data_IF_334083623283
#
_entry.id   IF_334083623283
#
_cell.length_a   1.000
_cell.length_b   1.000
_cell.length_c   1.000
_cell.angle_alpha   90.00
_cell.angle_beta   90.00
_cell.angle_gamma   90.00
#
_symmetry.space_group_name_H-M   'P 1'
#
loop_
_entity.id
_entity.type
_entity.pdbx_description
1 polymer ?
#
# COMPACT_ATOMS: atom_id res chain seq x y z
N UNK A 1 -3.87 14.46 -29.71
CA UNK A 1 -3.09 14.77 -29.48
C UNK A 1 -2.69 15.95 -28.65
N UNK A 2 -2.61 16.47 -27.11
CA UNK A 2 -2.19 17.17 -26.57
C UNK A 2 -1.01 16.69 -25.78
N UNK A 3 0.11 17.32 -26.10
CA UNK A 3 1.09 17.20 -25.36
C UNK A 3 0.79 17.95 -24.14
N UNK A 4 1.23 17.32 -22.98
CA UNK A 4 1.64 17.95 -21.63
C UNK A 4 2.87 17.74 -21.41
N UNK A 5 4.08 18.89 -21.90
CA UNK A 5 5.03 18.99 -21.31
C UNK A 5 5.57 19.06 -19.92
N UNK A 6 5.75 18.36 -19.32
CA UNK A 6 6.06 18.34 -17.82
C UNK A 6 7.63 18.70 -17.82
N UNK A 7 7.20 20.40 -17.30
CA UNK A 7 8.86 21.35 -16.90
C UNK A 7 9.12 21.17 -15.70
N UNK A 8 9.40 19.95 -15.28
CA UNK A 8 10.43 20.08 -14.20
C UNK A 8 11.56 21.07 -13.87
N UNK A 9 11.22 22.03 -13.87
CA UNK A 9 12.49 23.26 -13.21
C UNK A 9 12.97 22.29 -12.29
N UNK A 10 14.38 22.01 -12.22
CA UNK A 10 15.22 21.85 -11.88
C UNK A 10 16.04 22.97 -11.22
N UNK A 11 15.34 23.11 -10.11
CA UNK A 11 16.60 24.36 -9.05
C UNK A 11 17.84 24.03 -8.63
N UNK A 12 18.59 24.06 -9.62
CA UNK A 12 19.97 23.98 -9.39
C UNK A 12 20.29 24.89 -8.18
N UNK A 13 20.61 23.75 -7.16
CA UNK A 13 20.91 24.57 -5.68
C UNK A 13 22.63 24.29 -6.30
N UNK A 14 23.26 25.41 -6.27
CA UNK A 14 24.98 26.16 -6.70
C UNK A 14 25.02 26.31 -4.93
N UNK A 15 26.08 25.25 -4.64
CA UNK A 15 26.22 24.43 -3.40
C UNK A 15 27.92 25.54 -3.76
N UNK A 16 27.65 27.05 -3.23
CA UNK A 16 29.01 27.74 -2.97
C UNK A 16 30.16 27.36 -2.01
N UNK A 17 30.83 26.34 -2.97
CA UNK A 17 31.88 26.40 -1.67
C UNK A 17 32.66 27.36 -1.37
N UNK A 18 32.78 28.13 -0.28
CA UNK A 18 33.96 29.15 -0.51
C UNK A 18 34.75 28.32 1.22
N UNK A 19 36.03 28.02 0.45
CA UNK A 19 36.97 27.84 0.48
C UNK A 19 37.40 29.08 1.23
N UNK A 20 37.31 29.10 2.65
CA UNK A 20 38.18 29.92 4.15
C UNK A 20 39.02 28.68 3.97
N UNK A 21 40.33 28.77 3.96
CA UNK A 21 41.66 28.14 4.73
C UNK A 21 41.83 29.02 6.15
N UNK A 22 42.18 28.18 6.83
CA UNK A 22 43.18 28.93 8.39
C UNK A 22 42.06 29.76 9.69
N UNK A 23 41.81 29.16 10.42
CA UNK A 23 41.14 29.68 11.80
C UNK A 23 40.58 28.65 12.85
N UNK A 24 41.19 29.15 13.99
CA UNK A 24 40.84 27.71 14.84
C UNK A 24 39.30 27.61 15.48
N UNK A 25 38.84 26.99 16.44
CA UNK A 25 38.03 26.56 17.08
C UNK A 25 36.57 27.87 16.69
N UNK A 26 36.95 29.34 16.42
CA UNK A 26 36.15 29.31 16.17
C UNK A 26 35.20 29.97 14.93
N UNK A 27 36.11 29.28 14.00
CA UNK A 27 35.25 28.70 12.49
C UNK A 27 34.17 27.93 12.51
N UNK A 28 34.60 26.86 13.44
CA UNK A 28 33.95 25.68 13.10
C UNK A 28 32.37 25.87 14.08
N UNK A 29 32.33 26.79 15.07
CA UNK A 29 30.70 27.15 15.71
C UNK A 29 30.28 28.11 15.26
N UNK A 30 30.98 29.05 14.29
CA UNK A 30 30.56 30.07 13.46
C UNK A 30 29.52 28.96 12.19
N UNK A 31 29.88 28.29 11.67
CA UNK A 31 29.88 27.45 10.26
C UNK A 31 28.53 26.38 11.47
N UNK A 32 28.67 25.79 12.48
CA UNK A 32 27.47 25.25 13.38
C UNK A 32 26.39 26.01 12.76
N UNK A 33 26.86 27.34 13.89
CA UNK A 33 25.45 28.23 13.97
C UNK A 33 24.50 28.63 12.58
N UNK A 34 25.23 28.65 11.80
CA UNK A 34 24.81 29.27 10.36
C UNK A 34 23.85 28.20 9.84
N UNK A 35 24.23 26.64 10.25
CA UNK A 35 23.91 25.40 9.47
C UNK A 35 22.24 25.53 11.08
N UNK A 36 22.55 25.73 11.67
CA UNK A 36 20.94 26.65 13.19
C UNK A 36 19.84 27.14 12.15
N UNK A 37 20.43 28.44 11.83
CA UNK A 37 19.84 29.52 11.57
C UNK A 37 18.98 28.98 10.01
N UNK A 38 19.93 28.64 9.18
CA UNK A 38 19.33 27.60 8.10
C UNK A 38 18.25 27.17 7.96
N UNK A 39 18.55 25.64 8.88
CA UNK A 39 17.31 24.77 9.66
C UNK A 39 16.62 25.62 10.10
N UNK A 40 16.09 26.35 10.68
CA UNK A 40 15.11 27.45 11.55
C UNK A 40 14.88 28.19 10.28
N UNK A 41 15.28 28.63 9.24
CA UNK A 41 14.76 29.11 8.11
C UNK A 41 13.70 28.23 7.24
N UNK A 42 14.16 27.27 6.99
CA UNK A 42 14.01 25.82 5.89
C UNK A 42 12.59 25.64 6.87
N UNK A 43 12.06 25.59 8.27
CA UNK A 43 11.06 25.47 9.24
C UNK A 43 10.10 26.27 8.52
N UNK A 44 10.28 27.55 8.75
CA UNK A 44 9.68 28.79 8.73
C UNK A 44 9.29 29.15 7.21
N UNK A 45 9.65 28.37 6.31
CA UNK A 45 9.55 28.23 4.68
C UNK A 45 8.89 27.00 4.71
N UNK A 46 8.77 26.42 5.63
CA UNK A 46 7.97 24.66 5.43
C UNK A 46 8.90 23.44 4.69
N UNK A 47 10.27 23.89 4.46
CA UNK A 47 10.89 22.92 3.83
C UNK A 47 11.26 21.79 4.67
N UNK A 48 10.44 21.36 5.35
CA UNK A 48 10.97 20.66 6.25
C UNK A 48 12.18 19.34 6.26
N UNK A 49 11.95 18.68 4.81
CA UNK A 49 13.08 17.89 4.25
C UNK A 49 14.35 18.07 4.53
N UNK A 50 14.20 19.64 4.53
CA UNK A 50 15.55 20.34 4.21
C UNK A 50 16.29 20.58 6.02
N UNK A 51 15.17 20.78 6.64
CA UNK A 51 15.55 21.68 8.12
C UNK A 51 15.96 20.38 8.50
N UNK A 52 15.73 19.21 8.34
CA UNK A 52 15.93 17.48 8.72
C UNK A 52 17.17 17.28 8.80
N UNK A 53 17.82 17.16 7.08
CA UNK A 53 18.97 17.10 6.46
C UNK A 53 20.05 18.52 7.04
N UNK A 54 19.89 19.31 7.46
CA UNK A 54 20.42 20.39 8.14
C UNK A 54 21.07 20.04 8.81
N UNK A 55 19.88 19.59 10.27
CA UNK A 55 20.25 18.74 11.79
C UNK A 55 20.79 17.91 12.02
N UNK A 56 20.87 16.86 10.76
CA UNK A 56 21.45 15.94 10.50
C UNK A 56 23.00 15.89 10.05
N UNK A 57 23.32 17.03 9.35
CA UNK A 57 24.69 17.48 8.96
C UNK A 57 25.38 18.23 10.19
N UNK A 58 24.50 19.28 11.39
CA UNK A 58 25.11 20.12 12.51
C UNK A 58 25.49 18.88 13.28
N UNK A 59 24.92 17.53 13.57
CA UNK A 59 24.99 16.28 14.40
C UNK A 59 26.23 15.89 13.97
N UNK A 60 26.69 15.55 12.48
CA UNK A 60 27.41 14.34 12.04
C UNK A 60 28.79 15.12 11.37
N UNK A 61 28.92 16.62 11.36
CA UNK A 61 29.89 17.87 11.19
C UNK A 61 30.69 18.37 12.47
N UNK A 62 29.75 18.92 13.27
CA UNK A 62 30.13 19.96 13.90
C UNK A 62 29.69 18.56 15.55
N UNK A 63 29.94 17.16 15.95
CA UNK A 63 29.61 16.73 17.15
C UNK A 63 30.14 17.50 18.61
N UNK A 64 31.16 18.23 18.53
CA UNK A 64 31.98 18.77 19.28
C UNK A 64 31.18 19.82 20.26
N UNK A 65 30.37 20.64 19.02
CA UNK A 65 29.81 21.91 19.21
C UNK A 65 28.52 21.88 19.82
N UNK A 66 29.05 21.86 21.38
CA UNK A 66 27.99 20.56 22.35
C UNK A 66 26.81 22.14 22.46
N UNK A 67 27.32 23.65 22.72
CA UNK A 67 26.27 24.45 23.05
C UNK A 67 25.89 25.17 22.13
N UNK A 68 25.97 24.90 20.60
CA UNK A 68 25.36 25.21 19.84
C UNK A 68 24.05 24.03 19.59
N UNK A 69 24.64 22.59 19.20
CA UNK A 69 24.04 21.10 19.37
C UNK A 69 22.42 21.47 20.29
N UNK A 70 22.41 22.09 21.85
CA UNK A 70 22.04 22.51 22.66
C UNK A 70 20.87 23.11 22.46
N UNK A 71 20.98 24.51 21.76
CA UNK A 71 20.31 25.43 21.33
C UNK A 71 19.68 25.21 19.90
N UNK A 72 19.93 24.08 19.41
CA UNK A 72 18.73 23.84 18.30
C UNK A 72 18.47 22.75 18.45
N UNK A 73 18.08 21.98 19.92
CA UNK A 73 17.60 20.56 19.94
C UNK A 73 15.81 20.60 19.81
N UNK A 74 15.25 22.36 20.36
CA UNK A 74 13.74 21.59 19.85
C UNK A 74 13.28 21.91 17.80
N UNK A 75 14.76 22.20 17.16
CA UNK A 75 14.59 22.60 15.53
C UNK A 75 13.82 21.42 15.34
N UNK A 76 14.83 20.17 15.82
CA UNK A 76 14.31 18.76 15.47
C UNK A 76 12.91 18.31 15.07
N UNK A 77 12.38 18.42 16.16
CA UNK A 77 10.93 17.84 17.08
C UNK A 77 9.90 19.10 16.10
N UNK A 78 10.08 20.19 16.04
CA UNK A 78 9.31 21.03 15.14
C UNK A 78 9.80 20.75 13.57
N UNK A 79 10.51 20.37 13.01
CA UNK A 79 10.90 20.12 11.79
C UNK A 79 9.88 18.72 11.51
N UNK A 80 10.02 17.73 12.71
CA UNK A 80 9.23 16.94 12.42
C UNK A 80 8.10 16.57 12.55
N UNK A 81 7.28 17.63 13.44
CA UNK A 81 5.69 18.19 13.25
C UNK A 81 5.34 18.64 12.42
N UNK A 82 5.88 19.48 11.65
CA UNK A 82 5.86 19.82 9.98
C UNK A 82 5.46 19.07 9.25
N UNK A 83 6.83 18.08 8.77
CA UNK A 83 6.81 17.10 8.31
C UNK A 83 5.51 16.36 8.51
N UNK A 84 5.39 15.87 9.88
CA UNK A 84 4.20 14.57 9.90
C UNK A 84 3.03 15.17 9.75
N UNK A 85 2.36 16.58 9.84
CA UNK A 85 1.22 17.19 9.66
C UNK A 85 0.82 17.21 8.29
N UNK A 86 1.92 17.96 7.53
CA UNK A 86 1.95 17.48 5.80
C UNK A 86 1.45 16.27 4.97
N UNK A 87 2.28 15.37 5.67
CA UNK A 87 1.96 13.79 5.29
C UNK A 87 0.47 13.21 5.61
N UNK A 88 -0.06 13.90 7.28
CA UNK A 88 -1.33 13.56 7.37
C UNK A 88 -2.17 14.27 6.85
N UNK A 89 -2.18 15.40 6.01
CA UNK A 89 -3.26 16.02 5.00
C UNK A 89 -3.10 15.22 3.27
N UNK A 90 -1.87 14.92 3.23
CA UNK A 90 -1.96 14.27 2.49
C UNK A 90 -2.38 12.77 2.19
N UNK A 91 -2.01 12.06 4.03
CA UNK A 91 -2.81 10.85 3.64
C UNK A 91 -4.08 10.98 3.79
N UNK A 92 -4.64 11.69 4.94
CA UNK A 92 -6.27 11.97 4.54
C UNK A 92 -6.68 12.18 3.01
N UNK A 93 -6.43 13.12 2.00
CA UNK A 93 -6.58 13.21 1.64
C UNK A 93 -7.09 11.99 0.18
N UNK A 94 -5.69 11.01 0.59
CA UNK A 94 -5.70 9.69 -0.21
C UNK A 94 -6.57 8.98 0.23
N UNK A 95 -7.36 8.54 1.71
CA UNK A 95 -8.08 8.14 2.53
C UNK A 95 -9.58 8.19 1.77
N UNK A 96 -9.78 9.89 1.88
CA UNK A 96 -11.25 10.30 1.42
C UNK A 96 -11.27 9.75 -0.15
N UNK A 97 -10.04 10.00 -1.03
CA UNK A 97 -10.03 9.57 -2.30
C UNK A 97 -10.61 7.89 -2.18
N UNK A 98 -9.75 7.41 -1.84
CA UNK A 98 -9.84 5.89 -1.60
C UNK A 98 -11.24 5.16 -1.49
N UNK A 99 -11.51 5.86 0.26
CA UNK A 99 -13.05 5.16 1.25
C UNK A 99 -14.47 5.70 -0.20
N UNK A 100 -14.24 7.12 -1.26
CA UNK A 100 -15.18 6.96 -2.01
C UNK A 100 -15.08 5.60 -3.11
N UNK A 101 -13.97 5.32 -3.42
CA UNK A 101 -13.80 4.46 -4.64
C UNK A 101 -14.67 3.36 -3.95
N UNK A 102 -13.97 3.00 -2.70
CA UNK A 102 -14.83 1.51 -1.95
C UNK A 102 -15.84 1.82 -1.71
N UNK A 103 -16.52 2.94 -1.20
CA UNK A 103 -18.38 2.48 -1.62
C UNK A 103 -19.36 3.09 -2.26
N UNK A 104 -18.59 3.34 -4.21
CA UNK A 104 -18.81 3.02 -5.49
C UNK A 104 -19.06 2.17 -5.72
N UNK A 105 -18.01 1.34 -5.19
CA UNK A 105 -17.43 -0.33 -5.85
C UNK A 105 -18.52 -1.11 -4.82
N UNK A 106 -18.70 -0.84 -3.93
CA UNK A 106 -19.51 -1.63 -2.83
C UNK A 106 -20.90 -1.92 -3.54
N UNK A 107 -21.45 -1.15 -4.36
CA UNK A 107 -22.82 -1.25 -4.85
C UNK A 107 -22.80 -2.00 -5.65
N UNK A 108 -21.73 -2.78 -6.17
CA UNK A 108 -21.71 -4.23 -6.95
C UNK A 108 -21.94 -5.43 -6.43
N UNK A 109 -21.93 -5.27 -5.31
CA UNK A 109 -21.42 -6.47 -3.98
C UNK A 109 -22.60 -6.58 -3.11
N UNK A 110 -22.95 -7.97 -3.03
CA UNK A 110 -23.56 -8.56 -1.99
C UNK A 110 -22.90 -8.65 -0.85
N UNK A 111 -22.98 -8.81 0.44
CA UNK A 111 -22.77 -9.92 1.56
C UNK A 111 -23.39 -10.69 1.78
N UNK A 112 -22.48 -11.70 1.63
CA UNK A 112 -22.96 -13.60 1.96
C UNK A 112 -22.82 -14.07 3.19
N UNK A 113 -23.84 -13.98 4.48
CA UNK A 113 -23.27 -14.72 5.48
C UNK A 113 -23.82 -16.16 5.69
N UNK A 114 -23.54 -16.74 5.91
CA UNK A 114 -23.49 -18.51 5.91
C UNK A 114 -23.08 -18.84 7.07
N UNK A 115 -24.23 -19.24 8.20
CA UNK A 115 -24.18 -19.22 9.46
C UNK A 115 -23.07 -20.46 9.81
N UNK A 116 -22.84 -21.70 8.40
CA UNK A 116 -21.90 -22.46 8.24
C UNK A 116 -20.18 -22.04 8.14
N UNK A 117 -20.09 -20.52 8.12
CA UNK A 117 -18.93 -20.23 7.77
C UNK A 117 -18.45 -19.33 9.24
N UNK A 118 -17.66 -19.36 9.59
CA UNK A 118 -17.29 -18.28 11.04
C UNK A 118 -17.20 -16.89 10.36
N UNK A 119 -17.22 -16.38 9.34
CA UNK A 119 -16.91 -15.17 8.46
C UNK A 119 -17.99 -15.45 6.74
N UNK A 120 -18.36 -13.60 6.99
CA UNK A 120 -19.58 -13.83 6.05
C UNK A 120 -17.91 -13.57 4.59
N UNK A 121 -18.88 -13.65 3.13
CA UNK A 121 -17.94 -12.75 1.87
C UNK A 121 -18.98 -11.94 1.19
N UNK A 122 -17.46 -11.45 0.87
CA UNK A 122 -19.08 -10.25 -0.41
C UNK A 122 -18.03 -11.16 -1.35
N UNK A 123 -19.43 -11.12 -2.50
CA UNK A 123 -19.45 -11.40 -3.69
C UNK A 123 -19.93 -10.69 -4.43
N UNK A 124 -20.25 -10.57 -6.39
CA UNK A 124 -21.11 -9.77 -6.93
C UNK A 124 -22.21 -10.34 -7.27
N UNK A 125 -23.05 -9.51 -7.32
CA UNK A 125 -24.78 -9.12 -6.90
C UNK A 125 -25.28 -10.52 -7.98
N UNK A 126 -24.67 -10.66 -8.95
CA UNK A 126 -25.24 -11.76 -9.55
C UNK A 126 -24.92 -13.27 -9.35
N UNK A 127 -24.07 -12.94 -8.49
CA UNK A 127 -23.62 -14.50 -7.89
C UNK A 127 -24.00 -15.04 -6.33
N UNK A 128 -24.89 -13.84 -5.55
CA UNK A 128 -25.07 -13.92 -4.62
C UNK A 128 -26.39 -14.77 -4.25
N UNK A 129 -26.98 -15.46 -5.35
CA UNK A 129 -28.05 -16.29 -4.99
C UNK A 129 -27.64 -17.89 -5.94
N UNK A 130 -26.38 -17.63 -6.69
CA UNK A 130 -26.35 -18.38 -7.46
C UNK A 130 -25.31 -19.66 -6.75
N UNK A 131 -25.53 -20.58 -7.00
CA UNK A 131 -24.64 -22.05 -7.00
C UNK A 131 -23.73 -22.51 -7.65
N UNK A 132 -22.60 -22.35 -7.40
CA UNK A 132 -21.05 -22.67 -7.97
C UNK A 132 -20.97 -24.12 -8.69
N UNK A 133 -21.67 -25.07 -7.33
CA UNK A 133 -21.57 -26.53 -7.13
C UNK A 133 -22.06 -27.57 -8.64
N UNK A 134 -23.38 -26.89 -9.21
CA UNK A 134 -23.56 -27.31 -10.55
C UNK A 134 -23.11 -26.83 -11.58
N UNK A 135 -22.12 -25.77 -12.05
CA UNK A 135 -21.61 -25.55 -13.35
C UNK A 135 -20.11 -25.75 -13.11
N UNK A 136 -19.56 -25.34 -14.56
CA UNK A 136 -18.75 -25.64 -14.44
C UNK A 136 -18.00 -24.08 -14.89
N UNK A 137 -17.06 -23.38 -13.93
CA UNK A 137 -16.73 -22.44 -14.05
C UNK A 137 -15.73 -21.48 -12.88
N UNK A 138 -15.62 -20.65 -11.97
CA UNK A 138 -15.02 -19.91 -11.53
C UNK A 138 -15.75 -18.80 -10.49
N UNK A 139 -15.97 -18.49 -9.43
CA UNK A 139 -16.32 -17.65 -8.74
C UNK A 139 -15.44 -17.23 -8.04
N UNK A 140 -15.42 -15.73 -8.04
CA UNK A 140 -14.59 -14.72 -7.01
C UNK A 140 -15.34 -14.70 -5.84
N UNK A 141 -14.60 -14.10 -4.86
CA UNK A 141 -14.96 -13.36 -3.59
C UNK A 141 -13.58 -12.89 -2.65
N UNK A 142 -13.81 -11.66 -1.84
CA UNK A 142 -13.55 -11.24 -0.98
C UNK A 142 -14.21 -11.25 0.40
N UNK A 143 -13.03 -11.72 1.21
CA UNK A 143 -13.38 -11.44 2.40
C UNK A 143 -13.81 -9.85 3.11
N UNK A 144 -14.32 -9.73 4.51
CA UNK A 144 -14.52 -8.35 4.90
C UNK A 144 -13.22 -7.59 5.17
N UNK A 145 -11.78 -8.28 5.32
CA UNK A 145 -10.94 -7.77 5.61
C UNK A 145 -9.82 -7.69 4.03
N UNK A 146 -10.61 -7.94 3.17
CA UNK A 146 -9.98 -7.61 1.85
C UNK A 146 -9.28 -8.76 1.21
N UNK A 147 -9.40 -10.06 1.96
CA UNK A 147 -8.60 -10.92 0.99
C UNK A 147 -9.26 -11.73 -0.09
N UNK A 148 -8.53 -11.49 -1.16
CA UNK A 148 -9.26 -11.97 -2.43
C UNK A 148 -9.24 -13.89 -2.29
N UNK A 149 -10.16 -14.24 -2.81
CA UNK A 149 -9.96 -15.77 -3.10
C UNK A 149 -10.80 -16.31 -4.63
N UNK A 150 -10.49 -17.32 -4.99
CA UNK A 150 -11.43 -17.76 -6.50
C UNK A 150 -11.47 -19.47 -6.12
N UNK A 151 -12.85 -19.51 -5.90
CA UNK A 151 -13.48 -20.85 -6.31
C UNK A 151 -14.15 -21.50 -7.38
N UNK A 152 -13.35 -22.61 -7.77
CA UNK A 152 -12.99 -22.99 -8.86
C UNK A 152 -14.42 -23.95 -9.26
N UNK A 153 -14.93 -24.66 -10.01
CA UNK A 153 -16.13 -25.92 -10.21
C UNK A 153 -16.39 -26.43 -11.09
N UNK A 154 -15.42 -27.80 -11.51
CA UNK A 154 -15.42 -28.27 -12.86
C UNK A 154 -16.92 -29.33 -12.51
N UNK A 155 -17.69 -28.93 -13.58
CA UNK A 155 -18.79 -30.43 -13.74
C UNK A 155 -18.90 -31.16 -14.75
N UNK A 156 -17.69 -31.79 -14.94
CA UNK A 156 -17.63 -32.38 -16.33
C UNK A 156 -16.51 -33.35 -16.13
N UNK A 157 -16.01 -34.24 -17.15
CA UNK A 157 -15.35 -35.12 -16.97
C UNK A 157 -14.27 -34.62 -16.06
N UNK A 158 -14.00 -35.67 -14.60
CA UNK A 158 -12.91 -35.59 -13.83
C UNK A 158 -11.74 -35.38 -14.24
N UNK A 159 -10.87 -34.06 -14.10
CA UNK A 159 -9.61 -34.08 -14.38
C UNK A 159 -8.44 -34.21 -13.00
N UNK A 160 -9.10 -33.95 -12.14
CA UNK A 160 -8.19 -33.82 -10.51
C UNK A 160 -7.43 -32.73 -10.48
N UNK A 161 -8.11 -31.60 -10.59
CA UNK A 161 -7.54 -30.55 -10.83
C UNK A 161 -6.86 -30.07 -9.60
N UNK A 162 -5.97 -29.30 -9.83
CA UNK A 162 -4.92 -28.76 -8.77
C UNK A 162 -4.70 -27.58 -9.11
N UNK A 163 -4.48 -27.13 -10.16
CA UNK A 163 -4.41 -25.48 -10.56
C UNK A 163 -5.12 -24.75 -11.37
N UNK A 164 -5.58 -23.41 -11.47
CA UNK A 164 -6.71 -23.30 -12.68
C UNK A 164 -5.20 -22.56 -13.61
N UNK A 165 -5.65 -22.18 -15.30
CA UNK A 165 -4.94 -20.95 -15.79
C UNK A 165 -6.12 -20.31 -16.46
N UNK A 166 -5.63 -19.14 -16.89
CA UNK A 166 -6.36 -18.41 -17.89
C UNK A 166 -4.93 -18.12 -19.42
N UNK A 167 -5.79 -18.17 -20.28
CA UNK A 167 -5.13 -18.25 -21.55
C UNK A 167 -5.56 -17.23 -22.54
N UNK A 168 -4.65 -16.54 -23.18
CA UNK A 168 -4.99 -15.38 -24.12
C UNK A 168 -4.30 -14.89 -24.99
N UNK A 169 -4.14 -13.80 -25.77
CA UNK A 169 -3.44 -14.08 -26.86
C UNK A 169 -2.24 -12.95 -26.26
N UNK A 170 -2.28 -12.71 -25.02
CA UNK A 170 -1.34 -11.93 -24.24
C UNK A 170 -0.32 -12.99 -23.84
N UNK A 171 -0.83 -14.15 -23.48
CA UNK A 171 -0.01 -15.15 -22.43
C UNK A 171 -0.61 -16.04 -22.00
N UNK A 172 -0.45 -16.58 -21.03
CA UNK A 172 -0.97 -17.23 -19.89
C UNK A 172 -0.16 -17.30 -18.66
N UNK A 173 -1.17 -17.39 -17.81
CA UNK A 173 -0.79 -16.98 -16.11
C UNK A 173 -1.37 -18.51 -15.37
N UNK A 174 -1.07 -18.88 -14.04
CA UNK A 174 -1.55 -19.73 -13.57
C UNK A 174 -1.79 -19.50 -11.89
N UNK A 175 -2.67 -20.07 -11.25
CA UNK A 175 -2.61 -20.00 -9.73
C UNK A 175 -1.72 -20.88 -9.42
N UNK A 176 -1.15 -20.49 -8.04
CA UNK A 176 -0.11 -21.78 -7.31
C UNK A 176 -1.55 -23.25 -7.28
N UNK A 177 -0.40 -23.98 -6.84
CA UNK A 177 -1.10 -25.44 -7.11
C UNK A 177 -1.28 -25.82 -5.58
N UNK A 178 -2.68 -26.30 -5.59
CA UNK A 178 -3.46 -26.73 -4.53
C UNK A 178 -3.44 -28.28 -4.10
N UNK A 179 -2.53 -29.05 -3.24
CA UNK A 179 -2.52 -30.00 -3.11
C UNK A 179 -4.20 -31.12 -2.91
N UNK A 180 -4.61 -31.83 -3.54
CA UNK A 180 -5.77 -32.56 -2.39
C UNK A 180 -5.85 -33.63 -0.87
N UNK A 181 -5.51 -32.22 -0.27
CA UNK A 181 -5.85 -32.80 0.90
C UNK A 181 -7.47 -32.92 1.67
N UNK A 182 -8.44 -32.27 1.21
CA UNK A 182 -9.89 -32.07 1.45
C UNK A 182 -10.22 -30.95 2.24
N UNK A 183 -9.30 -29.67 2.62
CA UNK A 183 -9.61 -28.82 3.47
C UNK A 183 -9.98 -27.89 2.68
N UNK A 184 -9.35 -27.65 1.12
CA UNK A 184 -9.80 -26.61 0.24
C UNK A 184 -10.29 -27.09 -1.04
N UNK A 185 -10.48 -28.48 -1.18
CA UNK A 185 -10.72 -28.99 -2.15
C UNK A 185 -11.82 -29.61 -1.81
N UNK A 186 -12.85 -30.50 -3.21
CA UNK A 186 -14.03 -31.02 -2.69
C UNK A 186 -14.27 -32.49 -4.41
N UNK A 187 -14.33 -33.25 -3.93
CA UNK A 187 -15.00 -34.18 -5.39
C UNK A 187 -15.52 -34.64 -5.26
N UNK A 188 -16.99 -34.92 -5.23
CA UNK A 188 -17.87 -35.97 -5.44
C UNK A 188 -18.86 -35.78 -6.61
N UNK A 189 -19.66 -36.84 -6.92
CA UNK A 189 -20.61 -37.15 -7.94
C UNK A 189 -20.03 -36.33 -9.37
N UNK A 190 -19.14 -36.14 -9.81
CA UNK A 190 -18.76 -35.79 -11.18
C UNK A 190 -18.03 -34.46 -11.02
N UNK A 191 -18.04 -33.60 -9.79
CA UNK A 191 -18.14 -32.12 -9.18
C UNK A 191 -16.69 -31.91 -8.92
N UNK A 192 -15.47 -31.44 -9.07
CA UNK A 192 -14.34 -31.12 -8.63
C UNK A 192 -14.52 -29.07 -8.28
N UNK A 193 -13.81 -29.29 -7.14
CA UNK A 193 -13.86 -27.81 -6.51
C UNK A 193 -12.83 -27.46 -5.68
N UNK A 194 -11.98 -26.56 -5.78
CA UNK A 194 -10.84 -25.96 -5.23
C UNK A 194 -11.32 -24.30 -4.71
N UNK A 195 -10.42 -24.03 -3.44
CA UNK A 195 -10.16 -22.73 -3.34
C UNK A 195 -8.68 -22.32 -3.03
N UNK A 196 -8.59 -21.41 -3.67
CA UNK A 196 -7.52 -20.52 -4.35
C UNK A 196 -7.09 -19.52 -3.11
N UNK A 197 -6.58 -18.81 -2.94
CA UNK A 197 -6.62 -17.74 -1.74
C UNK A 197 -5.32 -17.17 -1.89
N UNK A 198 -5.76 -15.17 -1.64
CA UNK A 198 -4.59 -14.25 -1.89
C UNK A 198 -3.68 -14.65 -2.97
N UNK A 199 -2.56 -14.71 -3.00
CA UNK A 199 -1.39 -14.75 -3.71
C UNK A 199 -1.29 -16.06 -4.43
N UNK A 200 -2.00 -16.94 -4.06
CA UNK A 200 -2.02 -17.96 -5.33
C UNK A 200 -2.53 -18.19 -5.99
N UNK A 201 -3.86 -17.21 -6.15
CA UNK A 201 -4.81 -16.62 -7.15
C UNK A 201 -4.82 -15.10 -8.01
N UNK A 202 -3.71 -14.10 -7.30
CA UNK A 202 -3.55 -12.61 -7.61
C UNK A 202 -3.27 -12.92 -8.80
N UNK A 203 -2.74 -13.54 -9.28
CA UNK A 203 -2.16 -13.28 -10.66
C UNK A 203 -3.41 -13.49 -12.05
N UNK A 204 -4.01 -14.29 -11.38
CA UNK A 204 -5.37 -14.34 -12.33
C UNK A 204 -6.16 -12.87 -12.18
N UNK A 205 -6.59 -12.68 -11.47
CA UNK A 205 -6.94 -10.90 -10.95
C UNK A 205 -6.52 -9.98 -11.91
N UNK A 206 -5.04 -9.87 -11.78
CA UNK A 206 -3.89 -8.92 -12.30
C UNK A 206 -4.33 -9.10 -13.66
N UNK A 207 -3.96 -10.46 -14.26
CA UNK A 207 -4.15 -10.79 -15.98
C UNK A 207 -5.36 -10.18 -16.32
N UNK A 208 -6.53 -10.63 -15.92
CA UNK A 208 -7.60 -10.06 -16.61
C UNK A 208 -7.84 -8.68 -16.18
N UNK A 209 -7.39 -8.06 -15.07
CA UNK A 209 -7.25 -6.33 -15.52
C UNK A 209 -6.12 -5.37 -16.47
N UNK A 210 -5.45 -6.50 -16.73
CA UNK A 210 -4.58 -5.52 -17.28
C UNK A 210 -4.94 -6.10 -19.15
N UNK A 211 -5.68 -7.42 -19.27
CA UNK A 211 -6.26 -7.66 -20.93
C UNK A 211 -8.08 -7.18 -20.93
N UNK A 212 -8.58 -6.00 -20.11
CA UNK A 212 -9.62 -6.26 -20.13
C UNK A 212 -10.18 -6.82 -21.70
N UNK A 213 -11.51 -7.53 -21.42
CA UNK A 213 -11.90 -7.48 -23.11
C UNK A 213 -11.82 -8.45 -24.22
N UNK A 214 -10.15 -8.99 -23.55
CA UNK A 214 -9.39 -10.17 -24.41
C UNK A 214 -10.31 -11.44 -23.91
N UNK A 215 -10.85 -12.02 -25.49
CA UNK A 215 -11.47 -13.62 -25.31
C UNK A 215 -10.16 -14.22 -24.50
N UNK A 216 -10.96 -15.11 -23.69
CA UNK A 216 -9.99 -15.45 -22.57
C UNK A 216 -10.67 -16.98 -22.75
N UNK A 217 -9.60 -18.15 -22.14
CA UNK A 217 -9.60 -19.43 -22.35
C UNK A 217 -9.30 -19.75 -20.67
N UNK A 218 -10.40 -20.59 -19.88
CA UNK A 218 -9.67 -20.87 -18.08
C UNK A 218 -9.55 -22.25 -18.53
N UNK A 219 -8.60 -22.77 -18.10
CA UNK A 219 -7.78 -24.30 -17.89
C UNK A 219 -7.70 -25.10 -16.59
N UNK A 220 -8.56 -26.08 -16.22
CA UNK A 220 -8.23 -26.62 -14.92
C UNK A 220 -7.23 -27.31 -15.54
N UNK A 221 -6.58 -27.45 -14.60
CA UNK A 221 -4.94 -28.34 -14.49
C UNK A 221 -5.25 -29.37 -13.41
N UNK A 222 -4.74 -30.53 -13.87
CA UNK A 222 -4.89 -31.71 -13.35
C UNK A 222 -3.92 -32.72 -13.95
N UNK A 223 -4.06 -34.63 -13.28
CA UNK A 223 -3.77 -35.34 -14.31
C UNK A 223 -3.80 -35.49 -15.77
N UNK A 224 -5.03 -34.38 -16.47
CA UNK A 224 -5.22 -34.07 -17.83
C UNK A 224 -6.00 -32.49 -17.30
N UNK A 225 -5.73 -32.37 -18.47
CA UNK A 225 -6.47 -30.60 -18.53
C UNK A 225 -8.22 -30.72 -19.09
N UNK A 226 -8.74 -30.05 -18.65
CA UNK A 226 -10.18 -29.59 -19.02
C UNK A 226 -9.75 -28.04 -19.49
N UNK A 227 -10.59 -27.78 -20.62
CA UNK A 227 -10.87 -26.18 -21.24
C UNK A 227 -11.84 -25.50 -21.82
N UNK A 228 -12.10 -24.48 -21.06
CA UNK A 228 -13.51 -24.01 -21.21
C UNK A 228 -13.20 -22.17 -21.90
N UNK A 229 -14.02 -21.56 -22.74
CA UNK A 229 -14.36 -20.48 -22.54
C UNK A 229 -14.42 -19.45 -21.47
N UNK A 230 -13.39 -18.37 -20.76
CA UNK A 230 -14.25 -17.81 -19.79
C UNK A 230 -15.79 -17.25 -19.65
N UNK A 231 -16.42 -17.72 -19.35
CA UNK A 231 -17.49 -16.65 -19.28
C UNK A 231 -17.47 -15.17 -18.85
N UNK A 232 -18.59 -14.52 -19.56
CA UNK A 232 -18.51 -13.04 -19.16
C UNK A 232 -18.62 -12.42 -17.98
N UNK A 233 -19.38 -13.44 -17.25
CA UNK A 233 -20.02 -13.28 -15.96
C UNK A 233 -18.78 -14.04 -14.79
N UNK A 234 -17.90 -14.69 -15.06
CA UNK A 234 -16.85 -15.56 -14.63
C UNK A 234 -15.63 -14.02 -14.68
N UNK A 235 -15.47 -13.87 -15.51
CA UNK A 235 -14.65 -13.30 -15.74
C UNK A 235 -14.96 -11.41 -15.09
N UNK A 236 -16.12 -10.95 -15.07
CA UNK A 236 -16.97 -10.01 -14.18
C UNK A 236 -16.44 -10.07 -12.57
N UNK A 237 -16.55 -11.56 -12.09
CA UNK A 237 -16.80 -11.67 -11.00
C UNK A 237 -14.93 -11.39 -10.86
N UNK A 238 -14.09 -12.22 -11.28
CA UNK A 238 -12.59 -12.24 -11.16
C UNK A 238 -12.02 -10.66 -11.30
N UNK A 239 -13.02 -10.22 -12.31
CA UNK A 239 -12.15 -8.24 -12.53
C UNK A 239 -12.62 -7.75 -11.42
N UNK A 240 -13.90 -7.49 -10.68
CA UNK A 240 -14.12 -6.84 -9.95
C UNK A 240 -13.80 -6.93 -8.63
N UNK A 241 -13.86 -8.07 -8.11
CA UNK A 241 -13.59 -9.14 -6.64
C UNK A 241 -12.18 -8.43 -6.47
N UNK A 242 -10.94 -8.72 -7.42
CA UNK A 242 -9.83 -8.26 -7.91
C UNK A 242 -9.45 -6.89 -7.21
N UNK A 243 -10.26 -6.15 -8.15
CA UNK A 243 -10.25 -4.27 -7.96
C UNK A 243 -10.94 -4.12 -6.32
N UNK A 244 -11.55 -4.27 -6.29
CA UNK A 244 -12.01 -4.48 -4.68
C UNK A 244 -11.66 -4.54 -3.62
N UNK A 245 -10.93 -5.98 -3.75
CA UNK A 245 -9.59 -6.34 -3.00
C UNK A 245 -8.32 -5.30 -2.61
N UNK A 246 -7.81 -4.67 -3.85
CA UNK A 246 -7.05 -3.86 -3.83
C UNK A 246 -7.33 -2.45 -2.89
N UNK A 247 -8.64 -2.12 -3.47
CA UNK A 247 -8.96 -0.71 -2.68
C UNK A 247 -9.18 -1.02 -1.58
N UNK A 248 -10.28 -2.42 -0.78
CA UNK A 248 -9.45 -2.37 0.37
C UNK A 248 -8.48 -2.82 1.44
N UNK A 249 -7.78 -3.35 0.59
CA UNK A 249 -5.96 -3.40 1.09
C UNK A 249 -5.69 -1.98 1.09
N UNK A 250 -5.40 -0.68 0.04
CA UNK A 250 -5.45 0.28 -0.28
C UNK A 250 -5.56 1.10 0.89
N UNK A 251 -6.93 1.18 1.16
CA UNK A 251 -7.85 1.80 2.46
C UNK A 251 -7.00 1.25 3.82
N UNK A 252 -6.55 -0.04 4.39
CA UNK A 252 -6.28 -0.61 5.13
C UNK A 252 -4.86 -0.03 5.59
N UNK A 253 -3.99 0.09 4.31
CA UNK A 253 -2.80 0.54 4.36
C UNK A 253 -2.46 1.87 4.92
N UNK A 254 -3.57 2.63 4.35
CA UNK A 254 -3.87 4.29 4.54
C UNK A 254 -3.70 4.39 5.87
N UNK A 255 -5.35 3.72 6.65
CA UNK A 255 -5.62 3.49 7.99
C UNK A 255 -4.24 3.79 8.87
N UNK A 256 -3.19 2.55 8.32
CA UNK A 256 -2.24 2.23 9.43
C UNK A 256 -1.07 3.38 9.27
N UNK A 257 -0.87 4.18 8.22
CA UNK A 257 -0.24 4.75 8.04
C UNK A 257 -0.69 5.99 8.88
N UNK A 258 -2.05 6.45 8.67
CA UNK A 258 -2.64 7.50 9.49
C UNK A 258 -2.18 7.45 11.15
N UNK A 259 -2.86 6.65 11.53
CA UNK A 259 -2.56 5.76 12.54
C UNK A 259 -0.82 5.77 13.02
N UNK A 260 -0.42 5.64 12.19
CA UNK A 260 1.49 5.81 12.70
C UNK A 260 1.88 7.22 13.06
N UNK A 261 1.24 7.73 11.92
CA UNK A 261 1.51 8.98 11.79
C UNK A 261 1.00 9.99 12.92
N UNK A 262 -0.14 9.77 13.66
CA UNK A 262 -0.85 10.34 14.81
C UNK A 262 0.08 10.52 15.88
N UNK A 263 1.01 8.90 15.87
CA UNK A 263 1.57 8.42 16.98
C UNK A 263 2.92 9.31 16.97
N UNK A 264 3.49 9.23 15.65
CA UNK A 264 4.77 10.54 15.36
C UNK A 264 4.70 11.77 16.28
N UNK A 265 3.43 12.22 15.09
CA UNK A 265 3.09 13.78 15.68
C UNK A 265 3.03 13.95 17.36
N UNK A 266 2.15 12.90 18.28
CA UNK A 266 2.13 13.40 19.12
C UNK A 266 3.57 13.25 20.12
N UNK A 267 4.08 12.30 19.62
CA UNK A 267 5.89 11.93 20.02
C UNK A 267 6.53 13.63 19.92
N UNK A 268 6.27 14.08 18.33
CA UNK A 268 7.27 15.58 18.10
C UNK A 268 7.05 16.53 19.24
N UNK A 269 5.57 16.70 19.49
CA UNK A 269 4.74 17.26 20.26
C UNK A 269 5.36 17.47 21.81
N UNK A 270 5.35 15.92 22.62
CA UNK A 270 5.68 15.73 23.00
C UNK A 270 7.24 16.19 23.70
N UNK A 271 8.13 16.05 22.49
CA UNK A 271 9.69 16.63 23.10
C UNK A 271 9.47 17.66 22.81
N UNK A 272 8.65 18.77 21.91
CA UNK A 272 8.35 19.99 22.00
C UNK A 272 8.57 20.16 23.17
N UNK A 273 7.66 20.61 24.02
CA UNK A 273 6.56 20.34 24.97
C UNK A 273 7.69 20.74 26.33
N UNK A 274 8.67 19.35 26.23
CA UNK A 274 9.83 19.18 27.16
C UNK A 274 11.66 19.98 26.66
N UNK A 275 11.29 20.35 25.63
CA UNK A 275 12.50 21.08 25.28
C UNK A 275 12.25 22.54 25.84
N UNK A 276 10.97 23.26 25.76
CA UNK A 276 10.55 24.44 26.11
C UNK A 276 10.44 24.65 27.28
N UNK A 277 9.83 23.38 28.23
CA UNK A 277 10.48 23.56 29.73
C UNK A 277 11.43 23.54 30.34
N UNK A 278 12.30 23.07 29.82
CA UNK A 278 14.00 22.58 30.63
C UNK A 278 14.21 24.47 30.17
N UNK A 279 14.58 25.13 31.28
CA UNK A 279 15.30 26.14 31.27
C UNK A 279 17.05 26.06 30.89
N UNK A 280 17.55 26.35 29.77
CA UNK A 280 19.14 26.74 29.71
C UNK A 280 19.43 26.50 31.39
N UNK A 281 19.93 25.51 31.72
CA UNK A 281 20.62 25.81 33.08
C UNK A 281 21.54 26.56 32.92
N UNK A 282 21.71 27.90 34.10
CA UNK A 282 22.64 28.61 34.37
C UNK A 282 23.56 27.97 34.40
N UNK A 283 24.50 28.56 33.23
CA UNK A 283 25.90 28.78 33.44
C UNK A 283 26.32 29.35 34.85
N UNK A 284 26.27 28.90 36.19
CA UNK A 284 27.55 29.86 37.03
C UNK A 284 28.27 28.48 37.09
N UNK A 285 29.58 28.04 37.11
CA UNK A 285 30.64 28.42 37.15
C UNK A 285 31.67 29.03 35.93
#
# INVERSE_FOLDING_TARGET
MYNVANKRTLLGVAMAMLLFSCGGKDTDTERAEAIVNQADSAITAGDYDLAVTLLDTLKSRYPREIKVQRGAMNLRPRAIEGQTIRQIEITDSMLAASSHRRDSMMNYFSFVNNPELVEGYYVIKEYANSSLFNRTGVEARITPEGEFYIISSLNAKPVKHTSLSLKNQAGEVSTATVDYDGDRNYRSGGTEMITFVGAECDTLGQFLTDNRGAATILIFNGAKSYSTPLSKLDRKSIEQTYEMANVLTENRKLNLKRDFLDRQLQVARDQIARTTQEPAADDKD
#
